data_IF_956180912508
#
_entry.id   IF_956180912508
#
_cell.length_a   1.000
_cell.length_b   1.000
_cell.length_c   1.000
_cell.angle_alpha   90.00
_cell.angle_beta   90.00
_cell.angle_gamma   90.00
#
_symmetry.space_group_name_H-M   'P 1'
#
loop_
_entity.id
_entity.type
_entity.pdbx_description
1 polymer ?
#
# COMPACT_ATOMS: atom_id res chain seq x y z
N UNK A 1 -14.97 -14.20 -0.89
CA UNK A 1 -13.99 -14.94 -1.73
C UNK A 1 -14.97 -16.21 -2.45
N UNK A 2 -15.36 -16.59 -3.30
CA UNK A 2 -16.93 -17.47 -3.55
C UNK A 2 -15.27 -18.82 -2.95
N UNK A 3 -16.63 -20.11 -2.85
CA UNK A 3 -15.87 -21.56 -2.71
C UNK A 3 -15.24 -21.79 -3.91
N UNK A 4 -13.96 -22.35 -3.98
CA UNK A 4 -13.66 -22.98 -5.36
C UNK A 4 -14.30 -24.86 -5.26
N UNK A 5 -14.89 -24.53 -6.80
CA UNK A 5 -15.65 -26.11 -6.54
C UNK A 5 -15.07 -27.51 -6.37
N UNK A 6 -13.59 -27.65 -5.56
CA UNK A 6 -13.10 -28.74 -5.26
C UNK A 6 -13.49 -28.89 -3.58
N UNK A 7 -14.40 -27.91 -2.94
CA UNK A 7 -14.87 -28.45 -1.76
C UNK A 7 -16.31 -29.02 -1.71
N UNK A 8 -17.33 -29.42 -2.83
CA UNK A 8 -18.48 -30.01 -3.02
C UNK A 8 -17.89 -30.92 -3.63
N UNK A 9 -18.06 -32.17 -2.60
CA UNK A 9 -17.91 -33.40 -2.79
C UNK A 9 -18.78 -34.50 -4.00
N UNK A 10 -18.66 -33.88 -5.21
CA UNK A 10 -19.52 -34.42 -5.85
C UNK A 10 -19.43 -35.18 -7.02
N UNK A 11 -19.69 -36.64 -7.14
CA UNK A 11 -19.14 -37.64 -8.26
C UNK A 11 -18.77 -37.23 -9.51
N UNK A 12 -17.84 -37.61 -10.03
CA UNK A 12 -17.30 -37.21 -11.27
C UNK A 12 -18.22 -37.30 -12.59
N UNK A 13 -19.31 -38.48 -12.55
CA UNK A 13 -19.93 -39.02 -13.37
C UNK A 13 -21.47 -37.95 -13.57
N UNK A 14 -21.71 -36.72 -12.59
CA UNK A 14 -22.61 -36.19 -12.51
C UNK A 14 -22.40 -34.40 -13.15
N UNK A 15 -20.23 -33.92 -13.37
CA UNK A 15 -20.57 -32.96 -13.76
C UNK A 15 -20.45 -32.54 -15.00
N UNK A 16 -20.55 -33.40 -16.19
CA UNK A 16 -21.43 -33.14 -17.40
C UNK A 16 -22.64 -32.88 -17.25
N UNK A 17 -23.81 -33.15 -16.85
CA UNK A 17 -25.24 -33.01 -16.91
C UNK A 17 -25.67 -31.26 -16.26
N UNK A 18 -24.41 -31.02 -14.73
CA UNK A 18 -24.64 -29.55 -14.49
C UNK A 18 -24.11 -28.49 -15.83
N UNK A 19 -22.94 -28.98 -16.31
CA UNK A 19 -22.57 -27.86 -17.61
C UNK A 19 -24.04 -27.60 -18.91
N UNK A 20 -25.00 -28.66 -18.76
CA UNK A 20 -25.64 -28.52 -20.19
C UNK A 20 -26.96 -27.51 -19.05
N UNK A 21 -26.85 -27.20 -18.23
CA UNK A 21 -27.59 -26.32 -17.51
C UNK A 21 -28.11 -25.31 -17.09
N UNK A 22 -26.61 -24.67 -17.36
CA UNK A 22 -26.43 -23.38 -16.84
C UNK A 22 -26.48 -22.83 -18.30
N UNK A 23 -27.15 -20.92 -17.81
CA UNK A 23 -27.81 -20.39 -18.83
C UNK A 23 -26.39 -19.71 -19.89
N UNK A 24 -26.37 -19.57 -21.12
CA UNK A 24 -25.25 -18.63 -21.62
C UNK A 24 -24.88 -18.06 -20.98
N UNK A 25 -23.40 -17.82 -20.55
CA UNK A 25 -22.95 -16.72 -19.49
C UNK A 25 -23.25 -15.41 -20.66
N UNK A 26 -23.74 -13.95 -20.14
CA UNK A 26 -23.65 -13.37 -21.32
C UNK A 26 -22.41 -12.91 -21.74
N UNK A 27 -22.38 -13.51 -23.46
CA UNK A 27 -20.96 -13.06 -23.95
C UNK A 27 -20.96 -11.36 -23.72
N UNK A 28 -20.10 -10.93 -22.70
CA UNK A 28 -19.99 -9.65 -22.65
C UNK A 28 -19.34 -9.21 -23.83
N UNK A 29 -19.75 -7.86 -24.82
CA UNK A 29 -19.00 -7.56 -25.92
C UNK A 29 -17.94 -7.25 -25.13
N UNK A 30 -16.24 -7.43 -25.89
CA UNK A 30 -15.36 -7.52 -25.53
C UNK A 30 -14.73 -5.72 -25.67
N UNK A 31 -14.64 -5.79 -24.61
CA UNK A 31 -14.60 -3.93 -24.22
C UNK A 31 -13.39 -3.66 -23.92
N UNK A 32 -13.03 -4.16 -24.61
CA UNK A 32 -11.33 -3.39 -25.15
C UNK A 32 -11.30 -2.17 -26.07
N UNK A 33 -11.68 -1.39 -25.87
CA UNK A 33 -11.98 0.09 -27.03
C UNK A 33 -11.06 0.97 -26.90
N UNK A 34 -9.54 0.85 -26.18
CA UNK A 34 -8.89 1.60 -25.78
C UNK A 34 -7.85 1.30 -26.46
N UNK A 35 -6.97 0.64 -26.79
CA UNK A 35 -6.09 -0.11 -27.12
C UNK A 35 -5.60 0.49 -28.87
N UNK A 36 -6.70 1.17 -29.66
CA UNK A 36 -6.44 1.63 -30.81
C UNK A 36 -6.10 2.97 -30.91
N UNK A 37 -4.92 2.80 -30.15
CA UNK A 37 -3.58 4.13 -30.10
C UNK A 37 -3.09 4.65 -31.54
N UNK A 38 -3.02 5.18 -32.26
CA UNK A 38 -2.56 5.91 -32.93
C UNK A 38 -0.85 5.20 -33.35
N UNK A 39 -1.18 4.91 -34.64
CA UNK A 39 0.32 4.68 -35.36
C UNK A 39 1.20 6.04 -35.51
N UNK A 40 1.59 6.17 -34.46
CA UNK A 40 3.41 7.38 -33.37
C UNK A 40 3.90 6.60 -34.67
N UNK A 41 4.83 6.80 -35.04
CA UNK A 41 6.17 6.28 -35.80
C UNK A 41 6.92 6.34 -34.47
N UNK A 42 7.75 4.78 -34.06
CA UNK A 42 8.74 4.47 -33.54
C UNK A 42 9.73 5.40 -33.81
N UNK A 43 9.50 6.58 -32.98
CA UNK A 43 10.89 7.34 -32.60
C UNK A 43 11.66 6.27 -31.86
N UNK A 44 12.45 5.90 -32.38
CA UNK A 44 14.13 4.78 -31.71
C UNK A 44 15.05 6.52 -32.30
N UNK A 45 15.37 7.01 -30.79
CA UNK A 45 16.50 7.63 -30.64
C UNK A 45 16.35 8.16 -28.81
N UNK A 46 17.01 8.07 -28.47
CA UNK A 46 18.07 8.57 -27.05
C UNK A 46 17.27 8.28 -26.17
N UNK A 47 18.10 7.42 -25.03
CA UNK A 47 17.25 8.42 -23.38
C UNK A 47 17.55 9.90 -23.03
N UNK A 48 16.25 10.58 -23.35
CA UNK A 48 16.05 11.94 -22.97
C UNK A 48 16.76 11.87 -22.09
N UNK A 49 17.91 13.57 -21.86
CA UNK A 49 18.19 14.07 -20.48
C UNK A 49 17.24 14.43 -19.54
N UNK A 50 17.41 14.37 -18.18
CA UNK A 50 16.12 14.27 -17.63
C UNK A 50 16.01 16.00 -17.66
N UNK A 51 16.56 16.81 -18.09
CA UNK A 51 16.33 18.34 -18.17
C UNK A 51 15.39 18.51 -19.29
N UNK A 52 14.80 17.41 -19.94
CA UNK A 52 13.21 17.54 -21.07
C UNK A 52 12.24 17.43 -20.01
N UNK A 53 12.30 17.07 -18.33
CA UNK A 53 11.26 16.00 -18.12
C UNK A 53 9.79 16.92 -18.06
N UNK A 54 9.63 18.31 -18.33
CA UNK A 54 8.98 19.02 -18.13
C UNK A 54 8.34 19.56 -19.88
N UNK A 55 8.47 18.65 -20.51
CA UNK A 55 8.51 18.43 -22.41
C UNK A 55 7.72 17.28 -22.87
N UNK A 56 7.90 16.13 -21.55
CA UNK A 56 6.95 14.81 -21.98
C UNK A 56 5.60 15.76 -21.80
N UNK A 57 4.92 14.47 -22.55
CA UNK A 57 3.15 14.70 -22.31
C UNK A 57 2.66 13.75 -20.98
N UNK A 58 1.83 14.62 -20.13
CA UNK A 58 1.36 14.60 -19.29
C UNK A 58 1.84 13.13 -18.59
N UNK A 59 1.29 12.26 -19.75
CA UNK A 59 1.46 10.59 -19.46
C UNK A 59 2.68 9.80 -19.23
N UNK A 60 3.40 10.41 -19.60
CA UNK A 60 4.99 9.58 -19.87
C UNK A 60 5.87 10.55 -18.73
N UNK A 61 5.40 12.21 -18.53
CA UNK A 61 5.82 12.77 -17.00
C UNK A 61 5.19 12.33 -15.91
N UNK A 62 4.53 11.97 -15.65
CA UNK A 62 4.02 10.88 -14.87
C UNK A 62 4.66 9.73 -14.28
N UNK A 63 4.77 8.61 -15.60
CA UNK A 63 5.52 7.73 -15.54
C UNK A 63 7.02 7.80 -15.52
N UNK A 64 7.25 8.76 -15.57
CA UNK A 64 8.66 9.56 -15.42
C UNK A 64 8.95 9.93 -13.97
N UNK A 65 7.96 10.56 -13.19
CA UNK A 65 8.16 11.01 -11.97
C UNK A 65 8.48 9.51 -10.95
N UNK A 66 6.97 8.77 -11.56
CA UNK A 66 7.10 7.63 -10.69
C UNK A 66 8.41 6.78 -10.52
N UNK A 67 8.89 6.19 -11.57
CA UNK A 67 10.14 5.51 -11.90
C UNK A 67 11.54 6.51 -11.42
N UNK A 68 11.43 7.55 -11.34
CA UNK A 68 12.52 8.62 -10.55
C UNK A 68 12.42 7.84 -8.85
N UNK A 69 10.96 8.12 -8.36
CA UNK A 69 10.86 8.16 -6.68
C UNK A 69 11.21 6.36 -6.46
N UNK A 70 10.71 5.23 -7.54
CA UNK A 70 11.13 4.26 -7.10
C UNK A 70 12.97 3.85 -6.80
N UNK A 71 13.63 4.90 -7.82
CA UNK A 71 14.78 4.75 -7.86
C UNK A 71 15.51 5.71 -6.67
N UNK A 72 15.27 6.18 -6.55
CA UNK A 72 15.44 7.39 -5.05
C UNK A 72 15.38 6.59 -3.64
N UNK A 73 14.58 5.69 -3.59
CA UNK A 73 13.63 4.26 -2.53
C UNK A 73 14.77 3.12 -2.52
N UNK A 74 15.37 2.97 -3.28
CA UNK A 74 16.45 1.66 -3.31
C UNK A 74 17.61 1.92 -3.02
N UNK A 75 18.01 3.33 -3.53
CA UNK A 75 19.40 4.04 -3.62
C UNK A 75 19.55 4.47 -1.82
N UNK A 76 20.71 4.04 -1.26
CA UNK A 76 21.17 4.74 -0.03
C UNK A 76 21.63 6.49 -0.40
N UNK A 77 20.93 7.17 0.54
CA UNK A 77 21.14 8.60 0.84
C UNK A 77 22.47 8.98 0.49
N UNK A 78 23.53 8.21 0.22
CA UNK A 78 24.98 8.56 -0.09
C UNK A 78 24.89 9.50 -1.37
N UNK A 79 24.27 9.13 -2.41
CA UNK A 79 24.62 9.82 -3.57
C UNK A 79 23.56 10.96 -3.96
N UNK A 80 23.40 11.77 -2.98
CA UNK A 80 22.55 12.68 -2.58
C UNK A 80 22.84 14.63 -3.33
N UNK A 81 24.63 14.44 -3.86
CA UNK A 81 25.25 15.43 -3.80
C UNK A 81 25.37 15.80 -5.47
N UNK A 82 25.14 15.22 -6.59
CA UNK A 82 24.59 15.46 -7.60
C UNK A 82 23.61 15.58 -8.64
N UNK A 83 23.06 16.63 -8.54
CA UNK A 83 22.11 17.14 -9.82
C UNK A 83 21.15 18.06 -9.06
N UNK A 84 21.00 19.39 -9.50
CA UNK A 84 20.39 20.23 -9.82
C UNK A 84 19.00 19.67 -10.38
N UNK A 85 18.24 18.72 -10.19
CA UNK A 85 16.96 18.17 -10.72
C UNK A 85 15.79 18.38 -9.68
N UNK A 86 14.49 19.29 -11.03
CA UNK A 86 13.13 19.28 -10.10
C UNK A 86 12.79 18.22 -9.48
N UNK A 87 12.01 18.28 -8.34
CA UNK A 87 11.75 17.06 -7.21
C UNK A 87 10.89 16.27 -7.64
N UNK A 88 10.72 15.00 -7.84
CA UNK A 88 9.80 14.25 -8.68
C UNK A 88 8.14 14.50 -8.40
N UNK A 89 8.19 15.23 -7.00
CA UNK A 89 6.77 16.01 -6.63
C UNK A 89 6.62 17.16 -7.47
N UNK A 90 7.28 17.58 -8.23
CA UNK A 90 6.86 18.63 -8.72
C UNK A 90 6.43 18.19 -10.53
N UNK A 91 7.10 17.52 -10.77
CA UNK A 91 7.05 17.09 -11.60
C UNK A 91 5.44 16.05 -11.95
N UNK A 92 5.26 15.45 -11.03
CA UNK A 92 4.11 15.15 -10.88
C UNK A 92 2.75 15.81 -11.19
N UNK A 93 3.08 17.03 -10.06
CA UNK A 93 2.09 17.78 -9.84
C UNK A 93 2.19 19.03 -11.12
N UNK A 94 2.67 18.77 -12.02
CA UNK A 94 2.47 20.04 -13.27
C UNK A 94 1.55 18.44 -14.38
N UNK A 95 2.06 17.14 -14.27
CA UNK A 95 1.55 16.41 -14.86
C UNK A 95 -0.32 16.08 -14.81
N UNK A 96 -0.14 16.17 -13.50
CA UNK A 96 -1.77 15.69 -12.93
C UNK A 96 -2.73 17.14 -13.26
N UNK A 97 -1.93 18.73 -13.20
CA UNK A 97 -2.67 19.55 -13.75
C UNK A 97 -2.72 19.74 -15.19
N UNK A 98 -1.61 19.02 -15.69
CA UNK A 98 -1.80 18.87 -17.52
C UNK A 98 -3.07 17.84 -18.04
N UNK A 99 -3.14 16.81 -16.75
CA UNK A 99 -3.88 15.57 -16.90
C UNK A 99 -5.26 16.10 -17.27
N UNK A 100 -5.60 16.84 -16.25
CA UNK A 100 -7.01 17.48 -16.00
C UNK A 100 -7.41 18.45 -15.84
N UNK A 101 -6.83 19.64 -16.63
CA UNK A 101 -6.87 20.58 -17.07
C UNK A 101 -6.79 21.60 -16.06
N UNK A 102 -6.38 21.42 -15.04
CA UNK A 102 -6.41 22.17 -14.06
C UNK A 102 -4.70 23.11 -13.85
N UNK A 103 -5.05 24.31 -12.86
CA UNK A 103 -3.98 24.97 -12.43
C UNK A 103 -3.12 23.69 -11.63
N UNK A 104 -1.70 24.00 -11.78
CA UNK A 104 -0.84 23.25 -11.09
C UNK A 104 -0.73 23.82 -9.34
N UNK A 105 -1.30 24.92 -9.26
CA UNK A 105 -1.35 25.78 -7.64
C UNK A 105 -2.31 25.37 -7.60
N UNK A 106 -3.39 24.32 -8.21
CA UNK A 106 -4.62 23.97 -7.58
C UNK A 106 -4.32 22.87 -6.29
N UNK A 107 -5.10 23.05 -5.13
CA UNK A 107 -4.89 22.43 -3.90
C UNK A 107 -5.30 20.48 -4.52
N UNK A 108 -6.20 20.42 -5.66
CA UNK A 108 -6.16 19.18 -6.01
C UNK A 108 -5.41 18.68 -6.80
N UNK A 109 -4.48 19.44 -7.64
CA UNK A 109 -3.01 18.86 -8.01
C UNK A 109 -2.38 18.71 -7.53
N UNK A 110 -1.91 19.48 -6.45
CA UNK A 110 -1.29 19.12 -5.40
C UNK A 110 -1.14 18.04 -4.38
N UNK A 111 -2.71 17.82 -3.81
CA UNK A 111 -3.00 16.36 -3.29
C UNK A 111 -2.59 15.13 -4.01
N UNK A 112 -3.29 15.13 -5.10
CA UNK A 112 -3.32 14.20 -5.84
C UNK A 112 -1.70 14.06 -6.62
N UNK A 113 -0.94 14.60 -6.96
CA UNK A 113 0.37 14.81 -7.35
C UNK A 113 1.04 14.06 -6.13
N UNK A 114 1.35 14.73 -5.01
CA UNK A 114 2.09 14.04 -3.88
C UNK A 114 1.36 12.50 -3.37
N UNK A 115 0.06 12.09 -3.89
CA UNK A 115 -0.33 11.27 -3.50
C UNK A 115 0.13 10.04 -4.11
N UNK A 116 -0.30 9.94 -5.75
CA UNK A 116 0.80 9.29 -6.73
C UNK A 116 1.80 8.88 -6.39
N UNK A 117 2.59 9.84 -5.95
CA UNK A 117 4.35 9.40 -5.71
C UNK A 117 4.86 9.73 -4.88
N UNK A 118 3.91 8.89 -3.49
CA UNK A 118 3.79 8.66 -2.19
C UNK A 118 4.32 6.93 -2.02
N UNK A 119 5.18 6.69 -1.46
CA UNK A 119 5.50 5.34 -1.93
C UNK A 119 4.80 4.46 -1.84
N UNK A 120 4.91 3.38 -2.75
CA UNK A 120 3.87 2.45 -3.18
C UNK A 120 2.99 2.20 -1.40
N UNK A 121 1.76 2.20 -0.85
CA UNK A 121 1.57 0.98 0.06
C UNK A 121 2.00 -0.56 -0.14
N UNK A 122 2.04 -0.99 -0.99
CA UNK A 122 2.73 -2.05 -1.41
C UNK A 122 3.69 -2.66 -0.98
N UNK A 123 4.74 -1.55 -0.19
CA UNK A 123 6.25 -1.36 0.54
C UNK A 123 5.80 -1.58 1.92
N UNK A 124 4.76 -1.19 1.91
CA UNK A 124 4.12 -1.86 3.57
C UNK A 124 4.37 -3.35 3.79
N UNK A 125 3.90 -4.17 2.74
CA UNK A 125 3.45 -5.51 2.51
C UNK A 125 4.53 -6.05 2.51
N UNK A 126 5.67 -5.69 2.38
CA UNK A 126 7.06 -6.16 2.14
C UNK A 126 7.83 -5.89 3.30
N UNK A 127 7.33 -5.07 4.12
CA UNK A 127 8.39 -5.01 5.72
C UNK A 127 8.24 -6.08 6.26
N UNK A 128 9.42 -7.00 6.52
CA UNK A 128 10.09 -8.21 6.98
C UNK A 128 9.37 -8.29 8.91
N UNK A 129 8.59 -9.21 8.58
CA UNK A 129 8.31 -8.88 9.98
C UNK A 129 9.38 -9.05 10.99
N UNK A 130 9.22 -8.65 12.51
CA UNK A 130 10.11 -8.43 13.23
C UNK A 130 10.77 -9.95 13.39
N UNK A 131 11.89 -10.18 13.50
CA UNK A 131 12.37 -11.99 13.75
C UNK A 131 11.17 -12.31 15.05
N UNK A 132 10.97 -13.34 14.92
CA UNK A 132 10.34 -14.13 15.82
C UNK A 132 10.85 -13.98 17.19
N UNK A 133 12.47 -13.92 17.70
CA UNK A 133 12.51 -14.02 18.79
C UNK A 133 12.06 -12.62 19.91
N UNK A 134 12.28 -11.21 18.53
CA UNK A 134 12.09 -10.02 18.83
C UNK A 134 10.23 -9.67 19.64
N UNK A 135 9.74 -10.36 18.69
CA UNK A 135 8.14 -10.81 18.97
C UNK A 135 8.05 -11.62 20.18
N UNK A 136 8.86 -12.40 20.60
CA UNK A 136 7.97 -13.50 21.92
C UNK A 136 8.82 -12.60 22.58
N UNK A 137 10.01 -12.03 22.95
CA UNK A 137 10.36 -11.11 23.89
C UNK A 137 9.78 -10.12 24.51
N UNK A 138 8.98 -9.42 23.89
CA UNK A 138 8.17 -7.93 23.93
C UNK A 138 7.01 -8.70 24.58
N UNK A 139 6.27 -9.98 23.76
CA UNK A 139 5.35 -10.42 24.81
C UNK A 139 5.64 -11.05 25.83
N UNK A 140 6.67 -11.69 26.10
CA UNK A 140 7.30 -12.32 27.46
C UNK A 140 7.36 -11.10 28.79
N UNK A 141 7.84 -10.17 28.11
CA UNK A 141 7.80 -8.58 28.47
C UNK A 141 6.57 -8.10 29.36
N UNK A 142 5.51 -7.99 28.75
CA UNK A 142 4.20 -7.72 28.57
C UNK A 142 3.77 -8.12 29.62
N UNK A 143 3.89 -10.18 29.58
CA UNK A 143 3.57 -10.59 30.57
C UNK A 143 3.90 -10.71 31.98
N UNK A 144 5.31 -10.74 31.95
CA UNK A 144 5.86 -10.03 33.39
C UNK A 144 5.38 -8.91 34.12
N UNK A 145 5.16 -7.73 33.37
CA UNK A 145 4.55 -6.31 33.85
C UNK A 145 3.48 -6.58 34.16
N UNK A 146 2.20 -7.28 33.84
CA UNK A 146 1.27 -7.42 33.63
C UNK A 146 1.21 -8.26 35.02
N UNK A 147 1.72 -9.49 35.11
CA UNK A 147 2.08 -10.42 36.12
C UNK A 147 2.25 -9.78 37.85
N UNK A 148 3.33 -8.57 37.31
CA UNK A 148 4.32 -8.14 38.81
C UNK A 148 3.11 -6.70 38.93
N UNK A 149 2.35 -6.25 38.10
CA UNK A 149 1.23 -5.29 38.99
C UNK A 149 0.04 -6.02 39.14
N UNK A 150 -0.38 -6.85 38.72
CA UNK A 150 -1.55 -7.80 39.24
C UNK A 150 -1.15 -8.09 40.89
N UNK A 151 0.02 -8.99 40.87
CA UNK A 151 0.88 -9.31 42.31
C UNK A 151 0.94 -8.53 43.18
N UNK A 152 1.02 -7.18 42.93
CA UNK A 152 1.35 -5.54 43.51
C UNK A 152 -0.02 -5.92 44.21
N UNK A 153 -1.05 -5.47 43.09
CA UNK A 153 -2.25 -5.57 43.88
C UNK A 153 -3.04 -6.33 44.74
N UNK A 154 -3.03 -7.48 44.49
CA UNK A 154 -3.11 -8.91 45.53
C UNK A 154 -2.82 -8.34 46.80
N UNK A 155 -1.67 -8.44 46.73
CA UNK A 155 -0.93 -8.47 47.82
C UNK A 155 -0.94 -6.97 49.11
N UNK A 156 -1.18 -5.95 48.51
CA UNK A 156 -1.81 -4.63 48.78
C UNK A 156 -3.76 -4.62 49.52
N UNK A 157 -3.85 -5.70 49.01
CA UNK A 157 -6.02 -5.99 49.18
C UNK A 157 -5.68 -6.68 50.60
N UNK A 158 -4.78 -7.59 50.82
CA UNK A 158 -4.75 -8.68 52.56
C UNK A 158 -4.44 -7.50 53.43
N UNK A 159 -3.87 -6.40 53.15
CA UNK A 159 -3.48 -6.25 54.69
C UNK A 159 -4.53 -5.24 55.22
N UNK A 160 -5.69 -4.63 54.70
CA UNK A 160 -6.36 -3.71 55.20
C UNK A 160 -7.35 -4.50 55.88
N UNK A 161 -7.65 -5.41 56.22
CA UNK A 161 -8.90 -6.04 56.84
C UNK A 161 -8.32 -5.39 58.57
N UNK A 162 -8.98 -4.61 58.64
CA UNK A 162 -8.71 -3.88 60.33
C UNK A 162 -9.59 -4.32 60.84
N UNK A 163 -9.30 -5.05 61.90
CA UNK A 163 -10.06 -5.63 63.27
C UNK A 163 -11.14 -4.58 63.37
N UNK A 164 -12.32 -4.13 63.18
CA UNK A 164 -13.59 -3.29 63.82
C UNK A 164 -13.61 -4.05 64.61
N UNK A 165 -13.06 -3.82 66.02
CA UNK A 165 -13.28 -4.43 67.48
C UNK A 165 -12.58 -3.29 68.20
N UNK A 166 -13.17 -2.68 68.89
CA UNK A 166 -13.59 -1.38 69.61
C UNK A 166 -14.23 -0.35 68.99
N UNK A 167 -15.47 0.20 68.93
CA UNK A 167 -15.87 0.68 70.42
C UNK A 167 -17.39 0.49 70.49
N UNK A 168 -18.03 -0.04 71.20
CA UNK A 168 -19.28 -0.20 71.76
C UNK A 168 -19.57 0.11 73.02
N UNK A 169 -19.37 1.06 74.23
CA UNK A 169 -20.06 1.31 75.28
C UNK A 169 -19.89 3.01 75.71
#
# INVERSE_FOLDING_TARGET
MLPTPEQIGLPAHNRKALRKSLPPTPVLPNSNPFWHRASGKASSSTSAPEENAGKLPPNLGLIYAIARKELETDKDKETKKIKEHEEPHQVAIRCIAGLYGISPDSPIAIVLGKRIIRANPVSWQKKKAPPAPISFLIVALGLLLGAGIGWLLSFGSVTLKLPNLLFLH
#
